data_IF_045496443179
#
_entry.id   IF_045496443179
#
_cell.length_a   1.000
_cell.length_b   1.000
_cell.length_c   1.000
_cell.angle_alpha   90.00
_cell.angle_beta   90.00
_cell.angle_gamma   90.00
#
_symmetry.space_group_name_H-M   'P 1'
#
loop_
_entity.id
_entity.type
_entity.pdbx_description
1 polymer ?
#
# COMPACT_ATOMS: atom_id res chain seq x y z
N UNK A 1 13.38 24.29 5.15
CA UNK A 1 12.32 23.61 4.87
C UNK A 1 10.96 23.87 4.20
N UNK A 2 11.07 23.76 3.26
CA UNK A 2 10.15 23.98 2.64
C UNK A 2 9.03 22.53 2.80
N UNK A 3 7.51 23.15 2.69
CA UNK A 3 6.88 21.88 2.36
C UNK A 3 5.03 22.28 1.81
N UNK A 4 5.02 21.85 0.99
CA UNK A 4 4.19 22.24 -0.05
C UNK A 4 2.70 20.94 -0.31
N UNK A 5 1.66 21.50 0.21
CA UNK A 5 0.93 20.34 0.51
C UNK A 5 -0.50 20.03 -1.03
N UNK A 6 -0.91 19.12 -0.61
CA UNK A 6 -2.33 17.94 -1.29
C UNK A 6 -1.96 19.27 -2.86
N UNK A 7 -1.36 18.82 -3.73
CA UNK A 7 -1.04 19.28 -4.90
C UNK A 7 -2.39 18.57 -5.70
N UNK A 8 -3.11 19.35 -6.46
CA UNK A 8 -4.17 19.09 -7.17
C UNK A 8 -3.95 19.49 -8.78
N UNK A 9 -4.43 18.97 -10.01
CA UNK A 9 -4.55 19.57 -11.16
C UNK A 9 -5.35 20.80 -10.97
N UNK A 10 -4.53 22.01 -11.55
CA UNK A 10 -4.95 23.35 -12.20
C UNK A 10 -6.41 23.33 -12.99
N UNK A 11 -7.01 23.71 -12.45
CA UNK A 11 -8.69 23.77 -13.18
C UNK A 11 -8.57 24.64 -13.81
N UNK A 12 -7.94 26.29 -13.69
CA UNK A 12 -8.33 27.32 -14.11
C UNK A 12 -6.77 27.95 -14.74
N UNK A 13 -6.39 27.99 -15.95
CA UNK A 13 -5.19 28.31 -16.61
C UNK A 13 -5.13 29.52 -17.08
N UNK A 14 -3.74 29.86 -17.10
CA UNK A 14 -3.39 31.72 -17.79
C UNK A 14 -3.46 31.31 -18.63
N UNK A 15 -3.63 31.97 -19.87
CA UNK A 15 -3.18 32.15 -21.58
C UNK A 15 -2.20 31.18 -21.57
N UNK A 16 -1.06 31.53 -20.77
CA UNK A 16 0.62 30.77 -21.24
C UNK A 16 0.48 29.54 -21.07
N UNK A 17 0.08 29.28 -19.63
CA UNK A 17 -0.36 27.73 -19.37
C UNK A 17 -1.33 27.04 -20.51
N UNK A 18 -2.69 27.89 -21.12
CA UNK A 18 -3.47 27.36 -21.78
C UNK A 18 -2.26 26.85 -23.29
N UNK A 19 -1.93 27.66 -23.47
CA UNK A 19 -0.91 27.39 -25.11
C UNK A 19 0.00 26.30 -24.68
N UNK A 20 0.70 25.91 -23.71
CA UNK A 20 1.97 24.96 -22.96
C UNK A 20 1.15 23.32 -23.08
N UNK A 21 0.09 23.55 -22.64
CA UNK A 21 -0.74 22.18 -22.16
C UNK A 21 -1.11 22.01 -23.58
N UNK A 22 -2.09 23.02 -24.93
CA UNK A 22 -2.22 22.13 -25.71
C UNK A 22 -1.52 22.05 -26.96
N UNK A 23 -0.42 22.79 -26.81
CA UNK A 23 0.82 22.30 -27.74
C UNK A 23 2.49 21.49 -27.16
N UNK A 24 2.27 21.75 -25.48
CA UNK A 24 3.21 20.57 -25.49
C UNK A 24 3.32 19.88 -24.56
N UNK A 25 1.71 19.49 -24.38
CA UNK A 25 1.07 18.78 -23.14
C UNK A 25 1.60 18.69 -22.41
N UNK A 26 1.94 20.02 -21.40
CA UNK A 26 2.24 20.01 -19.96
C UNK A 26 1.23 20.00 -19.28
N UNK A 27 1.36 19.13 -18.01
CA UNK A 27 0.55 19.33 -17.20
C UNK A 27 0.44 20.56 -15.77
N UNK A 28 -0.59 21.36 -15.53
CA UNK A 28 -0.28 22.38 -14.37
C UNK A 28 -1.22 21.59 -12.84
N UNK A 29 -0.51 21.68 -11.99
CA UNK A 29 -0.63 21.65 -10.60
C UNK A 29 -0.57 22.47 -9.52
N UNK A 30 -1.57 22.92 -8.82
CA UNK A 30 -1.15 24.05 -7.88
C UNK A 30 -1.19 23.26 -6.44
N UNK A 31 -0.35 23.77 -5.72
CA UNK A 31 -0.31 23.18 -3.60
C UNK A 31 -1.71 23.70 -3.21
N UNK A 32 -2.18 23.30 -2.32
CA UNK A 32 -3.52 24.00 -1.42
C UNK A 32 -3.43 25.63 -1.06
N UNK A 33 -2.46 26.05 -1.11
CA UNK A 33 -2.50 27.66 -1.65
C UNK A 33 -2.93 28.46 -2.72
N UNK A 34 -2.89 27.51 -3.96
CA UNK A 34 -3.13 27.32 -5.42
C UNK A 34 -1.78 27.89 -6.30
N UNK A 35 -0.89 27.56 -5.30
CA UNK A 35 0.54 28.40 -6.03
C UNK A 35 0.90 27.32 -7.43
N UNK A 36 1.59 27.34 -8.45
CA UNK A 36 1.89 26.76 -9.16
C UNK A 36 3.20 25.57 -9.21
N UNK A 37 3.01 24.27 -9.28
CA UNK A 37 4.37 23.50 -9.08
C UNK A 37 5.68 24.33 -9.29
N UNK A 38 5.49 24.38 -10.51
CA UNK A 38 6.91 24.87 -11.69
C UNK A 38 7.25 26.25 -11.05
N UNK A 39 6.40 27.28 -10.18
CA UNK A 39 6.75 28.05 -9.50
C UNK A 39 7.32 27.30 -8.20
N UNK A 40 6.63 26.83 -7.39
CA UNK A 40 7.76 26.43 -6.26
C UNK A 40 9.14 25.52 -6.45
N UNK A 41 8.84 25.33 -7.01
CA UNK A 41 10.26 24.57 -7.62
C UNK A 41 11.44 25.14 -7.07
N UNK A 42 11.58 26.59 -7.47
CA UNK A 42 12.31 27.75 -7.24
C UNK A 42 12.84 27.80 -6.06
N UNK A 43 11.87 27.45 -4.94
CA UNK A 43 11.63 27.80 -3.68
C UNK A 43 12.80 27.18 -2.98
N UNK A 44 12.94 25.50 -3.36
CA UNK A 44 14.07 24.39 -2.94
C UNK A 44 15.10 24.68 -2.62
N UNK A 45 16.05 24.58 -1.45
CA UNK A 45 17.77 24.41 -2.25
C UNK A 45 17.76 23.16 -2.58
N UNK A 46 19.57 23.28 -3.27
CA UNK A 46 19.69 22.29 -4.32
C UNK A 46 20.25 21.42 -4.05
N UNK A 47 20.40 21.19 -2.93
CA UNK A 47 21.68 19.99 -2.01
C UNK A 47 20.62 19.45 -1.14
N UNK A 48 19.20 19.68 -1.05
CA UNK A 48 18.80 19.20 0.01
C UNK A 48 17.72 18.13 -0.42
N UNK A 49 17.28 16.75 0.17
CA UNK A 49 16.19 15.66 -0.64
C UNK A 49 14.84 16.43 -0.69
N UNK A 50 14.42 16.10 -1.58
CA UNK A 50 12.86 16.81 -1.54
C UNK A 50 12.07 14.99 -1.78
N UNK A 51 11.01 14.88 -0.76
CA UNK A 51 10.10 13.73 -0.83
C UNK A 51 8.75 13.92 -0.84
N UNK A 52 8.61 13.58 -2.29
CA UNK A 52 7.23 13.57 -2.27
C UNK A 52 6.21 12.04 -1.99
N UNK A 53 4.89 12.35 -0.71
CA UNK A 53 4.04 11.52 -0.15
C UNK A 53 2.84 11.69 -0.51
N UNK A 54 2.11 10.67 -0.19
CA UNK A 54 0.86 10.73 -0.89
C UNK A 54 -0.35 11.06 0.43
N UNK A 55 -1.34 10.95 0.29
CA UNK A 55 -2.52 11.12 1.13
C UNK A 55 -1.75 10.32 2.64
N UNK A 56 -1.80 9.12 2.34
CA UNK A 56 -1.55 8.15 4.00
C UNK A 56 -0.12 8.73 4.17
N UNK A 57 0.65 9.42 3.89
CA UNK A 57 1.98 9.66 4.17
C UNK A 57 3.19 8.75 3.85
N UNK A 58 2.51 7.90 3.16
CA UNK A 58 3.52 7.28 2.08
C UNK A 58 4.29 7.45 1.00
N UNK A 59 6.21 7.66 1.34
CA UNK A 59 6.76 8.43 0.31
C UNK A 59 6.74 7.53 -0.93
N UNK A 60 6.34 8.36 -1.88
CA UNK A 60 6.42 7.53 -3.40
C UNK A 60 7.38 7.51 -4.36
N UNK A 61 8.04 9.07 -3.93
CA UNK A 61 9.21 9.51 -4.68
C UNK A 61 10.30 10.26 -3.82
N UNK A 62 11.46 10.50 -4.21
CA UNK A 62 12.54 11.17 -3.81
C UNK A 62 13.24 11.66 -4.67
N UNK A 63 13.69 12.73 -4.46
CA UNK A 63 15.18 13.05 -5.58
C UNK A 63 15.53 14.43 -4.81
N UNK A 64 16.86 14.82 -5.26
CA UNK A 64 17.33 15.98 -4.86
C UNK A 64 17.28 17.45 -6.12
N UNK A 65 16.82 16.14 -7.42
CA UNK A 65 16.50 17.41 -8.35
C UNK A 65 14.74 17.49 -8.41
N UNK A 66 14.54 18.65 -7.94
CA UNK A 66 12.83 18.36 -8.09
C UNK A 66 12.25 18.46 -9.02
N UNK A 67 12.65 18.67 -10.02
CA UNK A 67 12.28 18.78 -11.60
C UNK A 67 11.72 17.46 -11.54
N UNK A 68 12.48 16.48 -10.97
CA UNK A 68 12.46 15.07 -11.40
C UNK A 68 10.98 14.73 -10.60
N UNK A 69 10.39 15.17 -9.90
CA UNK A 69 8.81 15.00 -9.06
C UNK A 69 7.62 16.21 -9.69
N UNK A 70 6.76 15.27 -9.59
CA UNK A 70 5.32 15.10 -10.78
C UNK A 70 4.81 15.16 -9.31
N UNK A 71 4.28 15.85 -8.00
CA UNK A 71 3.50 15.76 -6.99
C UNK A 71 2.07 15.96 -7.37
N UNK A 72 1.26 15.27 -8.32
CA UNK A 72 -0.44 15.27 -8.67
C UNK A 72 -0.84 14.57 -7.01
N UNK A 73 -1.83 15.00 -6.80
CA UNK A 73 -2.75 13.97 -5.55
C UNK A 73 -1.64 13.83 -3.90
N UNK A 74 -0.17 14.76 -4.73
CA UNK A 74 0.58 14.02 -3.46
C UNK A 74 1.20 15.26 -2.52
N UNK A 75 2.01 15.65 -1.95
CA UNK A 75 2.53 16.75 -1.04
C UNK A 75 4.25 16.67 -0.48
N UNK A 76 5.30 17.70 -1.13
CA UNK A 76 6.73 17.69 -1.03
C UNK A 76 6.57 18.38 -0.09
N UNK A 77 8.05 17.86 0.87
CA UNK A 77 8.99 18.40 1.83
C UNK A 77 10.40 18.43 1.60
N UNK A 78 10.68 18.91 2.19
CA UNK A 78 12.51 19.10 1.58
C UNK A 78 12.86 18.54 3.17
N UNK A 79 13.89 17.88 3.16
CA UNK A 79 14.93 17.42 3.95
C UNK A 79 16.64 17.69 4.34
N UNK A 80 17.16 18.13 4.98
CA UNK A 80 18.59 17.85 4.76
C UNK A 80 19.00 16.61 4.75
N UNK A 81 19.93 16.09 4.22
CA UNK A 81 20.78 14.48 4.00
C UNK A 81 20.86 13.86 5.62
N UNK A 82 21.11 15.13 6.84
CA UNK A 82 21.19 14.58 7.89
C UNK A 82 20.00 14.05 8.69
N UNK A 83 19.24 14.49 8.28
CA UNK A 83 17.82 13.74 8.69
C UNK A 83 16.76 12.99 7.75
N UNK A 84 17.82 12.29 7.01
CA UNK A 84 17.34 10.76 5.98
C UNK A 84 17.97 9.90 6.80
N UNK A 85 17.40 8.69 7.24
CA UNK A 85 17.31 7.27 7.28
C UNK A 85 18.17 6.88 6.73
N UNK A 86 19.63 6.06 7.13
CA UNK A 86 20.74 5.61 6.41
C UNK A 86 20.10 5.07 5.08
N UNK A 87 18.89 3.28 5.71
CA UNK A 87 18.33 2.46 4.68
C UNK A 87 17.36 3.30 4.00
N UNK A 88 17.11 5.01 3.85
CA UNK A 88 15.84 5.49 3.16
C UNK A 88 15.63 4.71 1.46
N UNK A 89 14.65 4.28 1.60
CA UNK A 89 14.02 4.12 0.12
C UNK A 89 12.66 4.26 -0.21
N UNK A 90 11.92 5.62 -0.65
CA UNK A 90 10.32 5.27 -1.40
C UNK A 90 9.87 4.16 -1.57
N UNK A 91 8.80 4.33 -1.30
CA UNK A 91 7.84 2.95 -0.95
C UNK A 91 7.90 2.11 0.38
N UNK A 92 9.05 2.24 1.24
CA UNK A 92 9.89 1.22 2.20
C UNK A 92 9.32 2.52 3.61
N UNK A 93 9.18 3.64 3.73
CA UNK A 93 9.14 4.53 4.73
C UNK A 93 7.65 5.44 4.76
N UNK A 94 7.63 5.95 5.32
CA UNK A 94 5.97 7.25 5.57
C UNK A 94 6.64 8.13 5.90
N UNK A 95 5.84 9.47 5.85
CA UNK A 95 6.15 11.01 6.19
C UNK A 95 5.53 11.56 6.98
N UNK A 96 5.21 11.55 8.51
CA UNK A 96 4.46 12.31 9.53
C UNK A 96 4.63 12.97 10.60
N UNK A 97 4.49 14.11 10.56
CA UNK A 97 4.45 14.96 11.63
C UNK A 97 5.99 15.70 11.76
N UNK A 98 6.72 15.67 10.88
CA UNK A 98 8.49 15.71 10.04
C UNK A 98 8.76 14.93 10.15
N UNK A 99 8.65 13.56 10.85
CA UNK A 99 9.39 12.36 10.93
C UNK A 99 9.01 11.65 9.43
N UNK A 100 10.11 10.77 9.31
CA UNK A 100 10.59 10.05 8.49
C UNK A 100 11.06 8.77 9.08
N UNK A 101 10.06 7.64 9.08
CA UNK A 101 9.86 6.41 9.35
C UNK A 101 9.52 5.03 8.57
N UNK A 102 9.83 4.04 8.99
CA UNK A 102 9.71 2.75 7.88
C UNK A 102 8.15 2.33 8.05
N UNK A 103 7.76 2.00 6.83
CA UNK A 103 6.06 1.56 6.96
C UNK A 103 6.60 0.33 7.96
N UNK A 104 5.23 0.35 9.18
CA UNK A 104 5.33 -0.47 10.03
C UNK A 104 4.06 -1.48 9.03
N UNK A 105 4.70 -2.78 8.56
CA UNK A 105 4.00 -3.82 8.10
C UNK A 105 3.13 -4.28 9.17
N UNK A 106 1.97 -4.27 9.80
CA UNK A 106 1.41 -5.47 10.72
C UNK A 106 1.20 -6.28 9.92
N UNK A 107 2.18 -7.37 10.00
CA UNK A 107 2.48 -9.20 9.78
C UNK A 107 1.34 -9.79 10.41
N UNK A 108 0.97 -9.32 11.83
CA UNK A 108 -0.18 -9.82 12.64
C UNK A 108 -1.81 -9.90 12.05
N UNK A 109 -1.88 -9.15 11.27
CA UNK A 109 -3.06 -8.39 10.81
C UNK A 109 -3.14 -9.03 8.72
N UNK A 110 -2.15 -9.28 8.07
CA UNK A 110 -1.94 -10.06 7.34
C UNK A 110 -2.12 -11.48 7.68
N UNK A 111 -1.31 -11.88 8.42
CA UNK A 111 -1.83 -13.25 8.77
C UNK A 111 -2.81 -13.65 9.54
N UNK A 112 -3.84 -12.97 9.87
CA UNK A 112 -5.14 -13.24 10.33
C UNK A 112 -5.91 -13.05 9.19
N UNK A 113 -5.98 -12.07 8.19
CA UNK A 113 -6.63 -12.38 6.34
C UNK A 113 -6.08 -13.30 5.92
N UNK A 114 -5.33 -13.84 6.49
CA UNK A 114 -4.50 -15.16 5.22
C UNK A 114 -5.52 -15.96 5.77
N UNK A 115 -5.45 -16.41 7.31
CA UNK A 115 -5.71 -17.64 7.55
C UNK A 115 -7.43 -17.57 7.57
N UNK A 116 -7.81 -16.29 7.59
CA UNK A 116 -9.43 -16.42 7.45
C UNK A 116 -9.82 -16.85 6.27
N UNK A 117 -9.23 -16.38 5.04
CA UNK A 117 -9.30 -16.48 3.91
C UNK A 117 -9.01 -18.11 3.05
N UNK A 118 -8.42 -18.59 3.44
CA UNK A 118 -8.04 -20.24 3.70
C UNK A 118 -9.43 -20.89 4.53
N UNK A 119 -9.82 -20.48 5.97
CA UNK A 119 -11.01 -21.20 6.57
C UNK A 119 -11.83 -20.75 5.62
N UNK A 120 -12.44 -19.30 5.26
CA UNK A 120 -13.48 -19.08 4.07
C UNK A 120 -13.74 -20.41 2.79
N UNK A 121 -12.56 -20.33 1.80
CA UNK A 121 -12.04 -21.26 1.23
C UNK A 121 -12.42 -22.78 1.95
N UNK A 122 -11.81 -23.40 2.51
CA UNK A 122 -12.43 -24.45 3.15
C UNK A 122 -13.65 -24.66 3.36
N UNK A 123 -14.14 -23.91 4.05
CA UNK A 123 -15.83 -24.06 4.54
C UNK A 123 -16.86 -24.24 2.96
N UNK A 124 -16.16 -23.47 2.39
CA UNK A 124 -17.45 -23.31 1.09
C UNK A 124 -17.14 -24.93 0.66
N UNK A 125 -15.80 -25.89 0.21
CA UNK A 125 -15.83 -27.15 0.23
C UNK A 125 -16.06 -28.29 1.10
N UNK A 126 -15.95 -27.88 2.63
CA UNK A 126 -16.88 -28.64 3.34
C UNK A 126 -18.58 -29.09 3.45
N UNK A 127 -18.86 -27.11 3.18
CA UNK A 127 -20.37 -27.61 2.77
C UNK A 127 -20.59 -28.57 2.13
N UNK A 128 -20.29 -28.57 0.67
CA UNK A 128 -20.62 -29.25 -0.50
C UNK A 128 -20.42 -30.65 -0.31
N UNK A 129 -19.43 -31.38 0.79
CA UNK A 129 -19.29 -32.56 1.22
C UNK A 129 -20.62 -32.97 1.95
N UNK A 130 -20.86 -32.12 2.86
CA UNK A 130 -21.55 -31.97 3.93
C UNK A 130 -23.67 -32.33 3.19
N UNK A 131 -23.65 -31.50 1.86
CA UNK A 131 -24.70 -31.24 1.51
C UNK A 131 -24.84 -32.95 0.88
N UNK A 132 -23.67 -33.54 0.29
CA UNK A 132 -23.81 -34.69 -0.31
C UNK A 132 -24.09 -36.11 0.91
N UNK A 133 -23.23 -35.53 1.92
CA UNK A 133 -23.90 -36.33 3.15
C UNK A 133 -25.30 -36.27 3.09
N UNK A 134 -25.68 -35.06 3.23
CA UNK A 134 -27.62 -34.74 4.00
C UNK A 134 -28.04 -35.97 2.68
N UNK A 135 -27.65 -35.79 1.67
CA UNK A 135 -28.80 -36.36 0.32
C UNK A 135 -27.90 -37.79 0.18
N UNK A 136 -27.17 -38.54 1.15
CA UNK A 136 -27.11 -40.04 1.15
C UNK A 136 -25.99 -40.41 0.05
N UNK A 137 -25.48 -39.44 -0.65
CA UNK A 137 -24.71 -39.83 -2.33
C UNK A 137 -22.99 -39.84 -1.87
N UNK A 138 -22.87 -39.26 -1.04
CA UNK A 138 -21.46 -39.19 -0.28
C UNK A 138 -20.52 -40.39 -0.62
N UNK A 139 -19.41 -40.56 -1.31
CA UNK A 139 -18.31 -41.60 -0.91
C UNK A 139 -17.55 -41.68 0.12
N UNK A 140 -16.91 -42.82 0.15
CA UNK A 140 -15.56 -43.07 1.53
C UNK A 140 -14.60 -42.31 1.07
N UNK A 141 -14.35 -41.87 0.08
CA UNK A 141 -13.21 -41.00 -0.32
C UNK A 141 -14.01 -39.71 0.22
N UNK A 142 -15.12 -39.25 -0.23
CA UNK A 142 -15.46 -37.64 -0.17
C UNK A 142 -15.82 -37.87 1.54
N UNK A 143 -15.82 -38.77 2.00
CA UNK A 143 -16.23 -38.80 3.84
C UNK A 143 -14.71 -38.51 4.29
N UNK A 144 -13.53 -39.15 4.03
CA UNK A 144 -12.20 -38.97 4.13
C UNK A 144 -11.68 -37.70 3.91
N UNK A 145 -12.04 -36.74 2.67
CA UNK A 145 -11.61 -35.72 2.31
C UNK A 145 -12.20 -34.45 3.29
N UNK A 146 -13.32 -35.25 3.58
CA UNK A 146 -14.45 -34.09 4.21
C UNK A 146 -13.92 -33.99 5.65
N UNK A 147 -13.23 -35.11 6.66
CA UNK A 147 -12.91 -35.33 7.97
C UNK A 147 -11.39 -34.20 7.86
N UNK A 148 -10.99 -34.73 6.85
CA UNK A 148 -9.48 -34.32 6.73
C UNK A 148 -9.47 -32.40 6.27
N UNK A 149 -10.48 -32.19 5.80
CA UNK A 149 -10.44 -30.83 5.69
C UNK A 149 -10.88 -30.14 6.86
N UNK A 150 -11.94 -30.46 7.56
CA UNK A 150 -12.67 -30.43 9.27
C UNK A 150 -11.44 -30.36 10.15
N UNK A 151 -10.71 -31.18 10.08
CA UNK A 151 -9.14 -31.41 10.97
C UNK A 151 -8.14 -30.06 10.59
N UNK A 152 -7.97 -30.07 8.93
CA UNK A 152 -7.45 -28.48 8.67
C UNK A 152 -7.93 -27.21 9.04
N UNK A 153 -9.24 -27.10 9.25
CA UNK A 153 -10.23 -25.73 9.24
C UNK A 153 -9.65 -25.71 10.52
N UNK A 154 -9.47 -26.82 11.66
CA UNK A 154 -9.71 -26.31 12.99
C UNK A 154 -8.54 -26.31 13.44
N UNK A 155 -7.01 -26.96 12.77
CA UNK A 155 -5.91 -26.18 13.10
C UNK A 155 -5.80 -24.79 12.55
N UNK A 156 -5.98 -24.24 11.55
CA UNK A 156 -6.14 -22.57 11.25
C UNK A 156 -6.77 -21.53 12.18
N UNK A 157 -8.06 -22.08 12.56
CA UNK A 157 -8.77 -21.50 13.86
C UNK A 157 -7.96 -21.43 14.54
N UNK A 158 -7.04 -22.55 15.21
CA UNK A 158 -6.22 -22.69 16.30
C UNK A 158 -4.57 -21.82 16.30
N UNK A 159 -4.50 -21.16 15.18
CA UNK A 159 -2.87 -20.61 14.84
C UNK A 159 -2.76 -19.44 15.84
N UNK A 160 -1.54 -19.72 16.67
CA UNK A 160 -0.97 -18.26 17.15
C UNK A 160 -0.34 -17.54 16.08
N UNK A 161 -0.44 -16.13 15.70
CA UNK A 161 -0.39 -15.54 13.81
C UNK A 161 0.59 -14.69 14.72
N UNK A 162 0.79 -14.65 16.16
CA UNK A 162 2.18 -13.80 17.10
C UNK A 162 3.37 -13.56 16.25
N UNK A 163 3.88 -14.62 15.65
CA UNK A 163 5.11 -15.31 15.34
C UNK A 163 5.53 -14.50 13.59
N UNK A 164 4.50 -13.80 13.05
CA UNK A 164 4.25 -13.35 11.98
C UNK A 164 5.74 -12.50 11.22
N UNK A 165 6.15 -12.36 10.26
CA UNK A 165 5.41 -13.18 8.87
C UNK A 165 6.54 -14.58 9.13
N UNK A 166 6.71 -15.18 10.20
CA UNK A 166 7.32 -16.26 10.18
C UNK A 166 6.69 -17.88 10.78
N UNK A 167 5.43 -17.73 9.92
CA UNK A 167 4.08 -18.39 10.48
C UNK A 167 4.34 -20.21 9.60
N UNK A 168 4.30 -20.93 10.39
CA UNK A 168 4.29 -22.33 10.06
C UNK A 168 2.79 -23.16 9.55
N UNK A 169 2.21 -22.40 8.50
CA UNK A 169 0.79 -22.78 8.07
C UNK A 169 0.98 -24.26 7.70
N UNK A 170 -0.77 -25.18 8.61
CA UNK A 170 -0.72 -26.06 8.36
C UNK A 170 -1.08 -26.78 6.63
N UNK A 171 -0.59 -27.59 6.57
CA UNK A 171 -0.08 -28.22 5.36
C UNK A 171 -2.10 -28.39 4.51
N UNK A 172 -2.02 -28.25 3.36
CA UNK A 172 -3.87 -28.38 3.12
C UNK A 172 -3.99 -29.85 2.66
N UNK A 173 -5.46 -30.41 2.71
CA UNK A 173 -5.08 -31.83 2.92
C UNK A 173 -4.97 -32.28 1.13
N UNK A 174 -4.38 -33.68 1.00
CA UNK A 174 -4.15 -33.77 -0.76
C UNK A 174 -5.61 -34.73 -0.98
N UNK A 175 -6.34 -34.63 -2.16
CA UNK A 175 -7.20 -35.30 -2.71
C UNK A 175 -6.48 -36.37 -2.98
#
# INVERSE_FOLDING_TARGET
MKHFKNFTKTTELTPVQQELSENCSIQFINDEAGIDWYILQKLFHSDTLKIQYDKTGLIISADKDVTKLFPLNCSVVEFADTDIPDDFQPGNFTYSNGTIAPVQTDYVALATADRDRRMAAVTIKINQLMEAQDDSDITATELLELSALREYRTKLRRMDLTAAPNINWPVYPKK
#
